data_IF_861056099965
#
_entry.id   IF_861056099965
#
_cell.length_a   1.000
_cell.length_b   1.000
_cell.length_c   1.000
_cell.angle_alpha   90.00
_cell.angle_beta   90.00
_cell.angle_gamma   90.00
#
_symmetry.space_group_name_H-M   'P 1'
#
loop_
_entity.id
_entity.type
_entity.pdbx_description
1 polymer ?
#
# COMPACT_ATOMS: atom_id res chain seq x y z
N UNK A 1 -1.88 14.60 0.68
CA UNK A 1 -0.78 13.92 1.44
C UNK A 1 -0.24 12.68 0.91
N UNK A 2 -0.15 11.09 1.07
CA UNK A 2 0.36 10.15 0.92
C UNK A 2 0.51 9.98 -0.57
N UNK A 3 0.18 10.98 -1.54
CA UNK A 3 0.24 11.28 -3.16
C UNK A 3 0.39 12.49 -3.39
N UNK A 4 0.63 13.49 -2.82
CA UNK A 4 0.97 14.94 -2.79
C UNK A 4 2.24 14.97 -3.38
N UNK A 5 1.92 15.76 -4.95
CA UNK A 5 3.39 15.71 -5.61
C UNK A 5 4.56 16.88 -4.65
N UNK A 6 3.79 17.86 -3.86
CA UNK A 6 4.83 18.29 -3.40
C UNK A 6 5.49 18.31 -1.89
N UNK A 7 5.20 16.86 -1.49
CA UNK A 7 5.89 16.32 -0.36
C UNK A 7 6.94 14.78 -1.19
N UNK A 8 6.43 14.33 -2.21
CA UNK A 8 6.86 12.97 -2.84
C UNK A 8 7.44 12.93 -4.65
N UNK A 9 8.45 13.08 -4.57
CA UNK A 9 9.03 12.47 -6.09
C UNK A 9 8.07 11.61 -6.65
N UNK A 10 7.51 11.24 -8.20
CA UNK A 10 6.44 10.90 -8.96
C UNK A 10 5.62 9.96 -7.42
N UNK A 11 5.07 10.55 -6.91
CA UNK A 11 3.85 10.16 -6.11
C UNK A 11 2.81 9.10 -6.54
N UNK A 12 3.04 8.80 -7.68
CA UNK A 12 1.46 7.77 -8.54
C UNK A 12 2.11 6.21 -8.75
N UNK A 13 3.87 6.72 -8.47
CA UNK A 13 4.47 5.09 -8.88
C UNK A 13 5.16 4.32 -7.38
N UNK A 14 4.96 3.63 -7.73
CA UNK A 14 5.42 2.08 -6.92
C UNK A 14 6.66 2.22 -6.56
N UNK A 15 7.35 2.88 -5.35
CA UNK A 15 9.16 3.02 -5.22
C UNK A 15 9.25 3.12 -3.69
N UNK A 16 9.48 1.71 -3.50
CA UNK A 16 9.81 1.20 -1.73
C UNK A 16 11.23 1.72 -1.61
N UNK A 17 12.08 1.90 -2.46
CA UNK A 17 13.26 2.29 -2.20
C UNK A 17 13.29 3.64 -1.57
N UNK A 18 12.40 4.39 -1.76
CA UNK A 18 11.81 6.00 -1.02
C UNK A 18 12.35 5.99 0.54
N UNK A 19 11.78 5.35 1.41
CA UNK A 19 11.87 4.66 2.68
C UNK A 19 13.29 4.14 2.44
N UNK A 20 14.31 3.73 2.17
CA UNK A 20 15.62 3.03 2.61
C UNK A 20 16.60 4.09 2.96
N UNK A 21 16.97 4.23 3.78
CA UNK A 21 17.49 5.70 4.44
C UNK A 21 17.16 6.86 4.25
N UNK A 22 16.04 6.71 4.60
CA UNK A 22 14.74 7.18 4.99
C UNK A 22 14.45 8.16 6.74
N UNK A 23 14.90 9.12 7.14
CA UNK A 23 14.04 9.05 8.30
C UNK A 23 12.49 9.13 8.62
N UNK A 24 11.90 8.82 7.44
CA UNK A 24 10.62 9.15 7.35
C UNK A 24 9.68 7.58 8.21
N UNK A 25 8.99 7.68 9.08
CA UNK A 25 8.24 6.69 9.08
C UNK A 25 6.72 6.50 9.58
N UNK A 26 5.84 5.47 9.56
CA UNK A 26 4.69 5.52 9.96
C UNK A 26 4.09 5.89 11.45
N UNK A 27 4.89 5.98 12.12
CA UNK A 27 4.59 6.83 13.75
C UNK A 27 4.04 7.90 13.96
N UNK A 28 3.76 8.49 12.46
CA UNK A 28 2.39 9.98 12.77
C UNK A 28 3.70 11.09 13.33
N UNK A 29 4.86 10.95 13.22
CA UNK A 29 5.76 12.17 13.04
C UNK A 29 5.84 12.73 11.70
N UNK A 30 5.64 12.34 10.75
CA UNK A 30 5.90 12.01 9.99
C UNK A 30 4.08 13.10 9.04
N UNK A 31 3.68 14.30 8.44
CA UNK A 31 2.48 14.25 8.31
C UNK A 31 2.18 13.97 6.63
N UNK A 32 3.20 13.97 6.17
CA UNK A 32 3.48 13.53 5.15
C UNK A 32 3.44 11.68 4.17
N UNK A 33 3.18 11.35 5.25
CA UNK A 33 3.12 9.99 5.77
C UNK A 33 2.31 9.45 7.07
N UNK A 34 1.31 9.80 6.84
CA UNK A 34 0.27 9.27 8.52
C UNK A 34 -0.69 7.60 7.85
N UNK A 35 -0.18 6.72 7.40
CA UNK A 35 -1.49 5.50 6.74
C UNK A 35 -1.95 4.87 7.61
N UNK A 36 -1.91 5.16 8.96
CA UNK A 36 -2.34 4.74 10.41
C UNK A 36 -2.89 6.01 11.11
N UNK A 37 -2.64 7.24 10.63
CA UNK A 37 -3.27 8.71 11.51
C UNK A 37 -1.95 8.87 12.39
N UNK A 38 -2.60 9.93 13.34
CA UNK A 38 -1.18 10.36 14.29
C UNK A 38 -1.80 10.96 15.26
N UNK A 39 -1.22 11.27 16.58
CA UNK A 39 -1.92 11.56 17.52
C UNK A 39 -2.96 10.93 18.69
N UNK A 40 -3.46 11.15 19.27
CA UNK A 40 -4.23 10.03 20.31
C UNK A 40 -5.56 9.86 20.09
N UNK A 41 -5.74 9.84 18.37
CA UNK A 41 -6.23 9.02 17.31
C UNK A 41 -5.90 8.22 16.45
N UNK A 42 -3.81 7.73 16.19
CA UNK A 42 -3.50 6.95 15.75
C UNK A 42 -4.18 5.96 16.13
N UNK A 43 -4.29 4.89 14.45
CA UNK A 43 -5.31 3.43 14.45
C UNK A 43 -4.13 2.64 16.03
N UNK A 44 -5.14 1.70 16.48
CA UNK A 44 -4.45 0.91 17.79
C UNK A 44 -3.94 -0.11 17.03
N UNK A 45 -4.62 -0.60 16.14
CA UNK A 45 -4.16 -1.53 15.57
C UNK A 45 -2.58 -1.67 14.62
N UNK A 46 -2.16 -0.19 14.46
CA UNK A 46 -0.58 -0.44 13.61
C UNK A 46 0.14 -0.83 13.87
N UNK A 47 0.61 -1.54 14.86
CA UNK A 47 1.81 -2.29 15.14
C UNK A 47 1.07 -4.10 15.23
N UNK A 48 -0.10 -4.33 15.01
CA UNK A 48 -0.37 -5.72 14.68
C UNK A 48 -0.46 -5.92 13.25
N UNK A 49 -1.03 -4.93 12.67
CA UNK A 49 -1.32 -4.60 11.50
C UNK A 49 0.07 -5.11 10.34
N UNK A 50 1.22 -3.90 11.04
CA UNK A 50 2.48 -4.07 10.26
C UNK A 50 3.19 -5.73 10.87
N UNK A 51 3.19 -5.70 11.58
CA UNK A 51 3.19 -7.23 12.26
C UNK A 51 2.76 -8.35 11.26
N UNK A 52 1.34 -8.42 11.09
CA UNK A 52 0.75 -9.11 10.16
C UNK A 52 1.29 -8.90 8.08
N UNK A 53 1.52 -8.03 8.30
CA UNK A 53 1.66 -7.54 6.72
C UNK A 53 3.03 -8.04 6.05
N UNK A 54 4.32 -7.84 7.32
CA UNK A 54 5.00 -8.06 7.40
C UNK A 54 5.57 -9.85 7.21
N UNK A 55 5.05 -10.47 7.68
CA UNK A 55 4.44 -11.87 7.97
C UNK A 55 3.77 -12.42 6.99
N UNK A 56 3.00 -11.78 6.63
CA UNK A 56 2.20 -12.10 5.45
C UNK A 56 3.36 -12.13 3.82
N UNK A 57 3.79 -10.93 4.06
CA UNK A 57 4.11 -10.95 2.73
C UNK A 57 5.96 -11.67 2.68
N UNK A 58 6.68 -11.80 3.98
CA UNK A 58 7.54 -12.42 3.33
C UNK A 58 7.11 -13.93 3.30
N UNK A 59 6.12 -15.26 3.98
CA UNK A 59 5.98 -16.39 3.31
C UNK A 59 5.41 -15.91 1.92
N UNK A 60 4.44 -14.89 1.43
CA UNK A 60 3.99 -14.93 0.06
C UNK A 60 5.58 -14.92 -0.57
N UNK A 61 6.57 -14.51 -0.03
CA UNK A 61 7.47 -14.28 -0.99
C UNK A 61 8.85 -15.59 -1.16
N UNK A 62 8.53 -16.13 0.18
CA UNK A 62 9.74 -17.04 0.32
C UNK A 62 8.94 -18.24 -0.41
N UNK A 63 7.85 -18.17 -0.26
CA UNK A 63 7.05 -20.08 -0.73
C UNK A 63 6.62 -20.09 -2.01
N UNK A 64 5.99 -19.10 -2.87
CA UNK A 64 5.36 -18.98 -3.92
C UNK A 64 6.34 -18.16 -5.44
N UNK A 65 6.22 -19.04 -5.93
CA UNK A 65 6.77 -17.92 -7.47
C UNK A 65 5.69 -17.42 -8.56
N UNK A 66 5.76 -16.65 -8.68
CA UNK A 66 4.66 -15.38 -8.91
C UNK A 66 4.91 -15.38 -10.63
N UNK A 67 3.43 -15.46 -11.04
CA UNK A 67 3.80 -15.28 -12.84
C UNK A 67 2.67 -14.96 -13.14
N UNK A 68 2.55 -14.05 -13.91
CA UNK A 68 1.39 -13.44 -14.77
C UNK A 68 0.60 -14.53 -15.74
N UNK A 69 -0.63 -14.92 -15.45
CA UNK A 69 -1.37 -15.73 -16.91
C UNK A 69 -0.61 -14.87 -18.30
N UNK A 70 -0.61 -16.18 -19.35
CA UNK A 70 0.07 -15.39 -20.54
C UNK A 70 -0.66 -14.21 -21.09
N UNK A 71 -2.02 -14.38 -20.68
CA UNK A 71 -2.70 -13.35 -21.32
C UNK A 71 -3.20 -11.80 -21.21
N UNK A 72 -2.17 -11.58 -19.49
CA UNK A 72 -2.51 -10.70 -18.76
C UNK A 72 -1.01 -9.70 -18.71
N UNK A 73 -0.45 -8.70 -19.23
CA UNK A 73 0.78 -7.86 -19.83
C UNK A 73 1.09 -7.21 -17.82
N UNK A 74 0.21 -6.66 -17.49
CA UNK A 74 -0.08 -6.03 -16.46
C UNK A 74 -1.28 -6.21 -15.31
N UNK A 75 -1.16 -5.71 -14.14
CA UNK A 75 -1.97 -6.44 -13.41
C UNK A 75 -2.84 -4.83 -13.23
N UNK A 76 -4.15 -4.47 -13.54
CA UNK A 76 -4.79 -3.33 -13.27
C UNK A 76 -4.83 -3.05 -11.96
N UNK A 77 -4.39 -1.83 -11.18
CA UNK A 77 -4.69 -2.01 -9.81
C UNK A 77 -5.95 -0.52 -10.07
N UNK A 78 -6.61 -0.15 -11.04
CA UNK A 78 -7.34 1.08 -11.31
C UNK A 78 -8.82 0.39 -10.78
N UNK A 79 -9.14 -0.75 -10.18
CA UNK A 79 -10.22 -1.32 -10.05
C UNK A 79 -10.59 -1.98 -8.29
N UNK A 80 -8.91 -1.55 -7.90
CA UNK A 80 -9.04 -1.67 -6.18
C UNK A 80 -9.52 -0.23 -5.19
N UNK A 81 -9.74 0.71 -6.24
CA UNK A 81 -10.46 1.92 -5.60
C UNK A 81 -12.28 1.84 -5.58
N UNK A 82 -12.31 1.35 -4.03
CA UNK A 82 -13.89 1.17 -3.96
C UNK A 82 -14.69 2.30 -4.18
N UNK A 83 -14.99 2.18 -5.76
CA UNK A 83 -15.97 3.00 -6.25
C UNK A 83 -17.34 1.76 -6.25
N UNK A 84 -18.68 2.16 -5.23
CA UNK A 84 -19.77 1.42 -4.81
C UNK A 84 -20.51 0.80 -6.19
N UNK A 85 -20.03 1.82 -7.42
CA UNK A 85 -21.11 1.44 -8.81
C UNK A 85 -20.20 -0.14 -9.99
N UNK A 86 -19.27 -0.44 -9.37
CA UNK A 86 -18.87 -1.41 -10.31
C UNK A 86 -19.15 -3.20 -9.89
N UNK A 87 -19.70 -3.16 -8.87
CA UNK A 87 -19.63 -4.43 -8.23
C UNK A 87 -20.76 -5.63 -8.87
N UNK A 88 -21.23 -4.89 -9.65
CA UNK A 88 -22.49 -5.80 -10.60
C UNK A 88 -21.94 -6.27 -11.86
N UNK A 89 -20.48 -5.97 -12.29
CA UNK A 89 -20.60 -6.25 -13.59
C UNK A 89 -20.04 -8.04 -13.69
N UNK A 90 -19.69 -8.54 -12.67
CA UNK A 90 -19.47 -10.04 -12.70
C UNK A 90 -20.65 -10.95 -12.97
N UNK A 91 -21.91 -10.70 -12.78
CA UNK A 91 -23.17 -11.72 -13.19
C UNK A 91 -23.64 -11.36 -14.76
N UNK A 92 -23.39 -10.57 -15.50
CA UNK A 92 -24.20 -10.75 -16.35
C UNK A 92 -23.40 -11.30 -17.66
#
# INVERSE_FOLDING_TARGET
>A
MGRDPSYWTDPEKFCPERFLNSSIDHKGAHFEYIPFGAGRRICPGMLFGIAIFQLGLANLLFHFDWKLPIALQHIDLTKLSGSPSQVNSYYA
#
